data_IF_477510435084
#
_entry.id   IF_477510435084
#
_cell.length_a   1.000
_cell.length_b   1.000
_cell.length_c   1.000
_cell.angle_alpha   90.00
_cell.angle_beta   90.00
_cell.angle_gamma   90.00
#
_symmetry.space_group_name_H-M   'P 1'
#
loop_
_entity.id
_entity.type
_entity.pdbx_description
1 polymer ?
#
# COMPACT_ATOMS: atom_id res chain seq x y z
N UNK A 1 -24.56 23.51 -3.25
CA UNK A 1 -23.58 22.98 -4.41
C UNK A 1 -22.57 23.34 -4.93
N UNK A 2 -21.34 22.84 -3.76
CA UNK A 2 -19.99 23.59 -4.73
C UNK A 2 -19.34 22.06 -5.33
N UNK A 3 -19.70 22.54 -6.49
CA UNK A 3 -18.78 21.94 -7.82
C UNK A 3 -17.30 22.12 -6.93
N UNK A 4 -17.02 20.53 -6.04
CA UNK A 4 -15.46 20.46 -6.42
C UNK A 4 -14.86 20.13 -7.61
N UNK A 5 -13.79 21.10 -8.33
CA UNK A 5 -13.13 21.13 -9.16
C UNK A 5 -12.66 19.57 -9.15
N UNK A 6 -12.66 18.73 -9.82
CA UNK A 6 -11.63 17.70 -10.08
C UNK A 6 -9.98 17.99 -10.17
N UNK A 7 -10.10 17.78 -9.23
CA UNK A 7 -7.88 17.57 -9.07
C UNK A 7 -7.32 16.34 -10.46
N UNK A 8 -7.08 16.93 -11.08
CA UNK A 8 -6.07 16.08 -12.12
C UNK A 8 -5.40 15.30 -12.10
N UNK A 9 -5.03 13.99 -12.46
CA UNK A 9 -3.99 13.06 -12.14
C UNK A 9 -2.44 13.57 -11.80
N UNK A 10 -1.63 13.35 -10.89
CA UNK A 10 -0.93 14.40 -10.17
C UNK A 10 0.17 14.72 -11.29
N UNK A 11 0.28 15.45 -12.16
CA UNK A 11 1.50 16.71 -13.11
C UNK A 11 3.10 15.54 -12.24
N UNK A 12 3.12 15.10 -13.82
CA UNK A 12 4.73 14.63 -13.73
C UNK A 12 5.69 15.23 -12.75
N UNK A 13 5.45 16.23 -12.28
CA UNK A 13 6.65 17.27 -11.42
C UNK A 13 6.16 17.44 -10.36
N UNK A 14 4.50 17.15 -9.86
CA UNK A 14 3.81 17.20 -8.53
C UNK A 14 4.67 17.08 -7.32
N UNK A 15 5.96 16.18 -7.81
CA UNK A 15 6.53 15.82 -6.16
C UNK A 15 8.11 15.71 -6.34
N UNK A 16 8.24 17.03 -7.44
CA UNK A 16 9.65 17.22 -7.67
C UNK A 16 10.16 17.60 -6.77
N UNK A 17 11.50 16.92 -6.02
CA UNK A 17 12.86 17.79 -4.92
C UNK A 17 12.15 16.80 -3.42
N UNK A 18 10.64 16.19 -3.95
CA UNK A 18 10.62 15.32 -2.67
C UNK A 18 11.47 14.30 -2.78
N UNK A 19 11.13 13.36 -1.03
CA UNK A 19 11.91 12.16 -0.78
C UNK A 19 11.15 11.28 -0.10
N UNK A 20 10.63 10.49 -1.06
CA UNK A 20 9.80 8.87 -0.43
C UNK A 20 10.66 8.01 -0.27
N UNK A 21 9.73 6.74 1.06
CA UNK A 21 10.05 5.40 0.93
C UNK A 21 9.02 4.72 1.40
N UNK A 22 9.03 3.97 0.30
CA UNK A 22 8.04 2.78 0.33
C UNK A 22 9.15 1.41 0.87
N UNK A 23 7.84 1.22 1.62
CA UNK A 23 9.04 -0.34 2.69
C UNK A 23 7.99 -1.40 2.11
N UNK A 24 8.65 -2.55 1.46
CA UNK A 24 7.57 -3.60 0.98
C UNK A 24 7.50 -3.11 -0.72
N UNK A 25 8.69 -2.84 -1.23
CA UNK A 25 8.57 -2.65 -2.94
C UNK A 25 8.87 -3.15 -3.93
N UNK A 26 8.85 -4.52 -3.19
CA UNK A 26 9.29 -5.13 -4.40
C UNK A 26 8.64 -5.63 -5.72
N UNK A 27 7.73 -5.41 -5.22
CA UNK A 27 5.88 -6.15 -6.35
C UNK A 27 4.78 -5.44 -5.59
N UNK A 28 3.45 -5.94 -6.57
CA UNK A 28 2.92 -5.49 -5.93
C UNK A 28 1.79 -4.20 -5.95
N UNK A 29 1.27 -3.67 -4.53
CA UNK A 29 1.15 -2.46 -4.70
C UNK A 29 2.21 -1.32 -4.26
N UNK A 30 3.28 -2.00 -3.30
CA UNK A 30 4.81 -1.80 -2.75
C UNK A 30 5.17 -1.04 -4.47
N UNK A 31 5.63 -1.80 -5.32
CA UNK A 31 6.39 -1.54 -6.27
C UNK A 31 5.45 -0.35 -7.35
N UNK A 32 4.26 -0.19 -7.17
CA UNK A 32 3.21 0.43 -8.19
C UNK A 32 3.81 1.46 -6.74
N UNK A 33 3.08 1.46 -5.79
CA UNK A 33 4.09 2.76 -4.79
C UNK A 33 4.94 3.76 -5.48
N UNK A 34 6.15 2.69 -5.53
CA UNK A 34 7.00 3.29 -5.69
C UNK A 34 7.72 3.90 -6.98
N UNK A 35 6.74 3.28 -7.93
CA UNK A 35 6.82 3.80 -9.62
C UNK A 35 6.03 5.17 -9.75
N UNK A 36 4.77 5.14 -9.41
CA UNK A 36 3.53 6.38 -9.36
C UNK A 36 4.10 7.31 -8.75
N UNK A 37 4.88 7.20 -7.31
CA UNK A 37 5.40 8.12 -6.71
C UNK A 37 6.82 9.07 -7.25
N UNK A 38 7.52 8.04 -8.33
CA UNK A 38 8.40 8.59 -9.44
C UNK A 38 7.83 9.06 -10.50
N UNK A 39 7.12 8.54 -10.56
CA UNK A 39 6.22 9.44 -12.25
C UNK A 39 6.04 10.72 -11.49
N UNK A 40 5.92 10.81 -10.72
CA UNK A 40 5.39 12.54 -10.27
C UNK A 40 6.41 13.04 -9.66
N UNK A 41 7.78 12.31 -10.12
CA UNK A 41 9.14 13.20 -10.10
C UNK A 41 10.17 13.14 -8.45
N UNK A 42 9.25 11.67 -7.63
CA UNK A 42 10.40 12.14 -6.64
C UNK A 42 11.49 11.37 -6.26
N UNK A 43 12.43 11.54 -5.63
CA UNK A 43 13.36 10.57 -5.31
C UNK A 43 13.03 9.28 -4.48
N UNK A 44 12.61 8.08 -4.92
CA UNK A 44 12.05 7.07 -4.04
C UNK A 44 13.32 5.55 -3.70
N UNK A 45 13.01 6.04 -2.23
CA UNK A 45 13.91 4.81 -1.97
C UNK A 45 13.03 3.44 -2.04
N UNK A 46 13.31 2.49 -2.47
CA UNK A 46 12.70 1.43 -2.68
C UNK A 46 13.43 0.27 -1.82
N UNK A 47 12.36 -0.27 -0.81
CA UNK A 47 13.34 -1.13 0.31
C UNK A 47 12.37 -2.26 0.32
N UNK A 48 13.13 -3.45 1.00
CA UNK A 48 12.47 -4.86 0.72
C UNK A 48 13.49 -5.84 0.76
N UNK A 49 13.41 -7.31 1.40
CA UNK A 49 14.16 -8.43 1.34
C UNK A 49 14.73 -8.95 -0.09
N UNK A 50 14.24 -8.72 -1.54
CA UNK A 50 14.18 -9.70 -2.31
C UNK A 50 14.94 -8.61 -3.28
N UNK A 51 16.20 -9.19 -3.36
CA UNK A 51 17.49 -8.63 -3.92
C UNK A 51 17.55 -9.46 -5.03
N UNK A 52 18.34 -9.16 -6.33
CA UNK A 52 18.74 -10.11 -7.43
C UNK A 52 19.66 -11.13 -6.88
N UNK A 53 20.69 -11.42 -5.65
CA UNK A 53 21.78 -12.22 -4.98
C UNK A 53 20.95 -13.00 -4.04
N UNK A 54 19.28 -12.35 -3.34
CA UNK A 54 19.01 -12.81 -2.62
C UNK A 54 17.34 -13.05 -3.25
N UNK A 55 16.73 -14.23 -2.29
CA UNK A 55 15.42 -14.23 -2.32
C UNK A 55 14.42 -14.62 -0.76
N UNK A 56 13.60 -13.48 -0.97
CA UNK A 56 12.92 -13.86 0.51
C UNK A 56 12.23 -14.93 0.62
N UNK A 57 11.73 -15.58 1.73
CA UNK A 57 10.57 -16.59 2.06
C UNK A 57 9.32 -16.65 1.15
N UNK A 58 8.91 -15.81 0.37
CA UNK A 58 7.97 -15.79 -0.73
C UNK A 58 8.21 -16.44 -1.73
N UNK A 59 9.69 -16.62 -2.30
CA UNK A 59 9.86 -17.29 -3.43
C UNK A 59 9.84 -16.77 -4.36
N UNK A 60 9.74 -15.42 -5.01
CA UNK A 60 9.50 -15.02 -6.42
C UNK A 60 11.18 -14.17 -6.52
N UNK A 61 11.54 -14.66 -7.35
CA UNK A 61 13.21 -14.01 -7.35
C UNK A 61 13.10 -13.07 -8.61
N UNK A 62 12.47 -12.55 -9.38
CA UNK A 62 12.22 -11.60 -10.61
C UNK A 62 11.85 -10.28 -10.11
N UNK A 63 11.47 -10.14 -8.74
CA UNK A 63 10.63 -9.21 -8.26
C UNK A 63 11.45 -8.09 -7.10
N UNK A 64 12.58 -7.67 -7.31
CA UNK A 64 13.53 -7.36 -6.74
C UNK A 64 13.78 -5.63 -6.53
N UNK A 65 14.55 -5.19 -5.53
CA UNK A 65 14.39 -3.90 -4.97
C UNK A 65 15.17 -2.79 -6.44
N UNK A 66 15.82 -3.80 -6.91
CA UNK A 66 16.92 -2.99 -7.64
C UNK A 66 15.98 -3.00 -9.27
N UNK A 67 14.71 -3.98 -9.69
CA UNK A 67 14.52 -4.07 -10.47
C UNK A 67 13.29 -2.66 -10.45
N UNK A 68 12.71 -2.44 -9.57
CA UNK A 68 11.69 -1.64 -8.77
C UNK A 68 11.90 -0.05 -9.03
N UNK A 69 13.62 -0.06 -8.86
CA UNK A 69 14.20 1.02 -8.45
C UNK A 69 14.86 1.58 -10.16
N UNK A 70 15.13 0.94 -10.66
CA UNK A 70 15.16 1.12 -12.22
C UNK A 70 13.80 1.50 -13.04
N UNK A 71 12.30 0.91 -12.68
CA UNK A 71 11.15 1.30 -12.98
C UNK A 71 10.81 2.64 -12.72
N UNK A 72 11.54 2.88 -11.44
CA UNK A 72 11.09 4.52 -10.78
C UNK A 72 11.51 5.20 -11.38
N UNK A 73 13.32 5.01 -12.24
CA UNK A 73 13.88 6.07 -13.19
C UNK A 73 13.37 5.73 -14.41
N UNK A 74 12.78 4.97 -14.90
CA UNK A 74 12.96 4.78 -16.37
C UNK A 74 11.11 5.59 -16.31
N UNK A 75 10.19 5.82 -15.15
CA UNK A 75 8.88 6.14 -14.89
C UNK A 75 9.61 8.18 -14.69
N UNK A 76 10.93 8.35 -14.63
CA UNK A 76 11.10 9.52 -14.08
C UNK A 76 11.59 10.19 -12.87
N UNK A 77 11.58 9.96 -11.71
CA UNK A 77 11.97 9.85 -10.65
C UNK A 77 13.56 9.70 -10.86
N UNK A 78 13.46 9.36 -9.42
CA UNK A 78 14.96 8.65 -8.77
C UNK A 78 14.81 7.63 -7.99
N UNK A 79 15.25 6.36 -9.07
CA UNK A 79 15.18 5.17 -7.60
C UNK A 79 16.33 4.82 -6.82
N UNK A 80 15.96 4.48 -5.69
CA UNK A 80 17.55 4.24 -4.87
C UNK A 80 17.54 2.61 -4.41
N UNK A 81 17.95 1.52 -4.87
CA UNK A 81 17.17 0.48 -4.33
C UNK A 81 18.55 0.33 -2.65
N UNK A 82 17.41 0.05 -1.78
CA UNK A 82 18.35 -0.41 -0.29
C UNK A 82 18.14 -2.01 0.22
N UNK A 83 18.93 -2.79 0.44
CA UNK A 83 17.82 -3.66 0.68
C UNK A 83 17.59 -4.17 1.85
N UNK A 84 16.86 -3.92 2.61
CA UNK A 84 16.31 -4.08 4.08
C UNK A 84 15.16 -4.90 4.30
N UNK A 85 15.36 -5.53 5.79
CA UNK A 85 14.63 -6.49 6.77
C UNK A 85 13.54 -5.66 7.20
N UNK A 86 12.59 -4.92 7.22
CA UNK A 86 12.01 -4.14 8.32
C UNK A 86 11.75 -4.90 9.62
N UNK A 87 12.11 -6.06 9.58
CA UNK A 87 11.88 -6.84 11.21
C UNK A 87 13.13 -6.78 11.67
N UNK A 88 14.18 -5.94 11.74
CA UNK A 88 15.96 -6.02 11.56
C UNK A 88 16.08 -4.22 12.05
N UNK A 89 15.60 -4.15 13.32
CA UNK A 89 15.99 -2.53 13.66
C UNK A 89 17.44 -2.12 13.06
N UNK A 90 18.05 -2.52 13.19
CA UNK A 90 19.51 -2.12 12.81
C UNK A 90 19.64 -1.92 11.55
N UNK A 91 18.75 -2.74 10.45
CA UNK A 91 18.82 -2.57 8.90
C UNK A 91 18.18 -1.47 8.59
N UNK A 92 17.06 -0.67 9.39
CA UNK A 92 16.05 0.22 9.52
C UNK A 92 16.93 1.56 10.13
N UNK A 93 17.69 1.04 11.13
CA UNK A 93 18.45 2.43 11.53
C UNK A 93 19.51 3.04 10.67
N UNK A 94 20.14 1.92 10.00
CA UNK A 94 21.00 2.06 8.76
C UNK A 94 20.32 2.89 7.39
N UNK A 95 19.38 2.48 7.03
CA UNK A 95 17.94 3.15 6.41
C UNK A 95 17.66 4.55 6.42
N UNK A 96 17.55 4.74 7.88
CA UNK A 96 17.04 6.25 8.08
C UNK A 96 18.32 7.00 8.17
N UNK A 97 19.22 6.26 8.28
CA UNK A 97 20.98 7.18 8.64
C UNK A 97 21.27 7.34 7.01
N UNK A 98 21.24 6.40 6.11
CA UNK A 98 21.48 6.95 4.87
C UNK A 98 20.29 8.18 4.44
N UNK A 99 19.06 7.70 4.42
CA UNK A 99 18.05 8.98 3.98
C UNK A 99 18.73 10.28 4.58
N UNK A 100 19.29 10.38 6.13
CA UNK A 100 19.46 11.46 6.74
C UNK A 100 20.51 11.81 6.25
N UNK A 101 21.77 11.24 5.44
CA UNK A 101 22.90 11.91 5.02
C UNK A 101 22.76 12.46 3.74
N UNK A 102 22.18 11.54 2.98
CA UNK A 102 21.67 12.04 1.51
C UNK A 102 20.53 13.13 1.16
N UNK A 103 19.66 13.18 1.88
CA UNK A 103 18.93 14.23 1.95
C UNK A 103 18.56 15.14 3.24
N UNK A 104 18.47 14.34 4.57
CA UNK A 104 18.57 15.63 5.65
C UNK A 104 16.97 15.28 6.45
N UNK A 105 15.73 14.77 5.56
CA UNK A 105 14.78 14.51 5.77
C UNK A 105 14.10 13.14 5.16
N UNK A 106 12.86 13.24 5.32
CA UNK A 106 11.86 12.47 4.63
C UNK A 106 10.13 13.24 4.55
N UNK A 107 9.88 13.14 3.42
CA UNK A 107 8.92 14.05 2.83
C UNK A 107 7.50 12.54 2.79
N UNK A 108 7.49 11.54 2.36
CA UNK A 108 6.57 10.39 2.05
C UNK A 108 7.37 9.52 2.60
N UNK A 109 6.21 8.49 3.28
CA UNK A 109 6.83 7.09 3.76
C UNK A 109 5.46 6.34 3.53
N UNK A 110 5.68 5.40 2.30
CA UNK A 110 4.28 4.26 2.69
C UNK A 110 4.99 3.00 2.78
N UNK A 111 4.46 2.53 4.11
CA UNK A 111 4.61 1.55 5.20
C UNK A 111 3.58 0.59 4.56
N UNK A 112 3.81 -0.54 3.57
CA UNK A 112 3.30 -1.52 2.72
C UNK A 112 4.16 -2.64 3.12
N UNK A 113 4.45 -3.44 4.54
CA UNK A 113 5.82 -4.52 4.28
C UNK A 113 4.42 -5.56 4.68
N UNK A 114 4.24 -6.84 3.70
CA UNK A 114 3.82 -7.97 3.88
C UNK A 114 4.51 -9.07 3.67
N UNK A 115 3.47 -10.30 3.19
CA UNK A 115 4.50 -11.27 2.39
C UNK A 115 4.00 -12.71 2.80
N UNK A 116 3.02 -12.29 4.09
CA UNK A 116 2.09 -13.34 4.49
C UNK A 116 0.85 -14.05 3.75
N UNK A 117 0.68 -13.80 2.99
CA UNK A 117 -0.02 -15.01 2.03
C UNK A 117 -0.03 -16.20 1.98
N UNK A 118 1.00 -16.70 1.81
CA UNK A 118 1.17 -18.07 2.20
C UNK A 118 0.56 -18.57 3.82
N UNK A 119 0.72 -17.43 4.78
CA UNK A 119 0.56 -18.39 5.99
C UNK A 119 -1.15 -17.71 6.58
N UNK A 120 -1.98 -17.66 5.73
CA UNK A 120 -3.54 -16.94 5.68
C UNK A 120 -4.01 -18.31 5.89
N UNK A 121 -4.17 -19.12 7.52
CA UNK A 121 -5.06 -20.22 7.47
C UNK A 121 -6.45 -20.01 7.53
N UNK A 122 -7.06 -20.11 5.81
CA UNK A 122 -8.57 -20.14 5.64
C UNK A 122 -9.32 -21.05 6.63
N UNK A 123 -10.63 -20.21 6.92
CA UNK A 123 -11.31 -21.42 7.85
C UNK A 123 -10.77 -22.33 8.82
N UNK A 124 -9.65 -21.78 9.74
CA UNK A 124 -8.84 -22.56 10.75
C UNK A 124 -9.49 -21.50 11.85
N UNK A 125 -9.41 -22.30 13.02
CA UNK A 125 -9.73 -21.64 14.67
C UNK A 125 -7.93 -21.42 14.99
N UNK A 126 -8.31 -20.36 16.01
CA UNK A 126 -6.93 -20.16 16.34
C UNK A 126 -6.07 -20.93 17.13
N UNK A 127 -6.73 -21.61 17.71
CA UNK A 127 -5.54 -23.13 18.44
C UNK A 127 -5.67 -24.41 17.61
N UNK A 128 -6.24 -24.44 15.87
CA UNK A 128 -5.98 -25.60 15.24
C UNK A 128 -4.50 -24.25 14.09
N UNK A 129 -4.46 -23.14 14.16
CA UNK A 129 -3.13 -22.23 13.22
C UNK A 129 -2.30 -22.68 14.32
N UNK A 130 -0.77 -23.61 13.25
CA UNK A 130 0.42 -23.09 14.01
C UNK A 130 0.60 -22.07 15.04
N UNK A 131 0.99 -21.84 15.59
CA UNK A 131 1.87 -20.53 16.46
C UNK A 131 2.63 -20.07 16.23
N UNK A 132 3.96 -20.84 15.64
CA UNK A 132 4.91 -19.72 14.32
C UNK A 132 3.95 -19.55 13.84
N UNK A 133 3.28 -20.00 12.69
CA UNK A 133 2.80 -19.24 11.52
C UNK A 133 2.03 -17.86 11.20
N UNK A 134 1.02 -18.25 12.96
CA UNK A 134 0.27 -16.87 13.60
C UNK A 134 1.05 -15.89 13.84
N UNK A 135 2.07 -16.04 14.54
CA UNK A 135 3.01 -14.95 15.08
C UNK A 135 3.75 -14.81 14.14
N UNK A 136 4.32 -15.38 13.37
CA UNK A 136 4.83 -14.75 11.91
C UNK A 136 3.86 -14.00 11.24
N UNK A 137 2.94 -13.96 10.85
CA UNK A 137 2.01 -12.87 10.47
C UNK A 137 1.43 -11.84 11.23
N UNK A 138 1.57 -11.61 12.49
CA UNK A 138 2.36 -10.32 13.27
C UNK A 138 3.30 -9.65 13.26
N UNK A 139 4.72 -10.91 13.00
CA UNK A 139 5.86 -9.85 12.59
C UNK A 139 5.87 -8.94 11.45
N UNK A 140 4.97 -9.92 10.37
CA UNK A 140 4.85 -9.66 9.05
C UNK A 140 4.23 -8.23 9.29
N UNK A 141 2.73 -7.93 9.61
CA UNK A 141 2.10 -7.12 9.38
C UNK A 141 1.68 -5.47 10.42
N UNK A 142 2.66 -6.23 11.48
CA UNK A 142 2.41 -5.45 12.67
C UNK A 142 4.10 -4.96 13.23
N UNK A 143 4.56 -5.89 13.87
CA UNK A 143 5.96 -5.10 13.88
C UNK A 143 6.62 -5.01 13.38
N UNK A 144 6.94 -5.24 12.06
CA UNK A 144 8.20 -4.28 10.94
C UNK A 144 7.31 -2.76 10.75
N UNK A 145 5.62 -3.12 10.57
CA UNK A 145 5.23 -1.48 10.60
C UNK A 145 5.90 -0.64 11.69
N UNK A 146 5.62 -1.35 13.19
CA UNK A 146 6.30 -0.10 14.25
C UNK A 146 7.34 0.07 14.12
N UNK A 147 8.45 -1.33 13.93
CA UNK A 147 9.84 -0.43 13.66
C UNK A 147 10.27 0.30 12.63
N UNK A 148 9.75 0.28 11.35
CA UNK A 148 9.78 1.21 10.27
C UNK A 148 9.49 2.32 10.66
N UNK A 149 8.03 2.50 11.33
CA UNK A 149 7.02 4.19 11.69
C UNK A 149 8.68 4.73 13.40
N UNK A 150 9.10 4.04 14.05
CA UNK A 150 9.64 4.11 14.78
C UNK A 150 11.06 5.14 14.65
N UNK A 151 11.76 4.45 13.65
CA UNK A 151 12.66 4.73 13.09
C UNK A 151 12.82 5.50 11.60
N UNK A 152 12.20 5.93 11.40
CA UNK A 152 12.01 7.24 10.49
C UNK A 152 11.12 8.28 10.16
N UNK A 153 10.26 8.02 10.70
CA UNK A 153 8.88 9.30 10.91
C UNK A 153 9.81 10.83 11.93
N UNK A 154 10.90 10.65 12.87
CA UNK A 154 11.91 11.38 13.18
C UNK A 154 12.13 12.27 11.93
N UNK A 155 12.61 11.32 10.79
CA UNK A 155 13.25 12.27 9.43
C UNK A 155 11.60 12.81 8.81
N UNK A 156 10.44 12.56 9.20
CA UNK A 156 9.29 12.76 8.42
C UNK A 156 9.06 14.44 9.17
N UNK A 157 8.72 14.01 10.44
CA UNK A 157 8.27 15.54 11.14
C UNK A 157 9.25 16.75 10.70
N UNK A 158 10.26 16.59 10.34
CA UNK A 158 11.53 17.93 10.29
C UNK A 158 10.86 18.57 9.53
N UNK A 159 10.03 18.46 8.19
CA UNK A 159 8.88 19.00 7.35
C UNK A 159 8.11 18.53 7.45
N UNK A 160 6.49 19.44 6.89
CA UNK A 160 5.43 18.61 7.23
C UNK A 160 5.01 17.20 6.04
N UNK A 161 5.06 16.19 6.11
CA UNK A 161 5.08 14.78 5.58
C UNK A 161 3.74 13.96 5.73
N UNK A 162 3.70 13.23 5.01
CA UNK A 162 2.57 11.89 4.45
C UNK A 162 2.95 10.05 5.03
N UNK A 163 2.75 10.02 5.94
CA UNK A 163 2.54 8.85 6.40
C UNK A 163 1.71 7.94 6.32
N UNK A 164 1.63 6.84 5.46
CA UNK A 164 0.91 5.89 4.35
C UNK A 164 1.01 4.61 5.38
N UNK A 165 0.11 3.99 5.80
CA UNK A 165 -0.21 2.41 6.38
C UNK A 165 -1.00 2.31 5.17
N UNK A 166 0.05 0.65 5.09
CA UNK A 166 -1.36 0.01 3.77
C UNK A 166 -1.56 -1.21 4.60
N UNK A 167 -3.12 -1.62 4.48
CA UNK A 167 -3.61 -2.71 4.64
C UNK A 167 -4.37 -3.24 3.59
N UNK A 168 -5.10 -4.35 4.01
CA UNK A 168 -6.34 -5.28 3.66
C UNK A 168 -7.76 -4.90 4.32
N UNK A 169 -8.33 -4.08 3.35
CA UNK A 169 -10.11 -3.42 4.07
C UNK A 169 -9.85 -2.30 4.76
N UNK A 170 -11.13 -1.93 4.61
CA UNK A 170 -11.36 -0.61 5.08
C UNK A 170 -11.48 -0.61 7.08
N UNK A 171 -11.59 0.32 7.49
CA UNK A 171 -12.33 0.40 8.95
C UNK A 171 -13.45 0.05 9.48
N UNK A 172 -14.45 -0.31 7.95
CA UNK A 172 -15.86 -0.60 8.33
C UNK A 172 -15.84 -1.83 7.71
N UNK A 173 -14.82 -2.63 6.90
CA UNK A 173 -15.07 -3.78 6.11
C UNK A 173 -14.41 -4.54 7.63
N UNK A 174 -12.86 -4.06 8.16
CA UNK A 174 -12.40 -4.99 8.89
C UNK A 174 -12.94 -4.49 10.67
N UNK A 175 -14.41 -4.34 10.67
CA UNK A 175 -15.36 -4.44 11.63
C UNK A 175 -16.38 -5.60 11.83
N UNK A 176 -16.11 -6.65 10.59
CA UNK A 176 -16.09 -8.06 10.70
C UNK A 176 -14.88 -8.45 10.78
N UNK A 177 -15.08 -9.77 11.87
CA UNK A 177 -13.90 -10.82 11.63
C UNK A 177 -13.29 -11.37 10.26
N UNK A 178 -12.03 -11.45 10.04
CA UNK A 178 -11.92 -11.88 9.04
C UNK A 178 -10.95 -12.65 9.21
N UNK A 179 -11.38 -14.02 8.67
CA UNK A 179 -10.36 -15.52 8.30
C UNK A 179 -10.29 -16.09 9.64
N UNK A 180 -8.96 -15.65 10.22
CA UNK A 180 -8.63 -15.79 11.91
C UNK A 180 -7.92 -14.85 12.60
N UNK A 181 -7.76 -15.09 13.52
CA UNK A 181 -7.38 -13.62 14.68
C UNK A 181 -6.22 -13.20 14.28
N UNK A 182 -4.79 -13.92 13.93
CA UNK A 182 -3.99 -13.93 14.00
C UNK A 182 -3.59 -12.73 12.78
N UNK A 183 -4.36 -13.26 11.29
CA UNK A 183 -5.20 -11.96 10.20
C UNK A 183 -5.57 -10.86 10.58
N UNK A 184 -7.13 -11.15 11.22
CA UNK A 184 -7.75 -9.66 11.55
C UNK A 184 -6.82 -9.18 12.30
N UNK A 185 -5.96 -9.19 13.17
CA UNK A 185 -4.93 -8.41 13.90
C UNK A 185 -4.24 -7.76 13.16
N UNK A 186 -3.87 -8.63 12.17
CA UNK A 186 -2.48 -8.17 11.08
C UNK A 186 -3.12 -7.15 10.39
N UNK A 187 -4.31 -7.41 9.96
CA UNK A 187 -5.02 -6.19 8.96
C UNK A 187 -5.24 -5.08 9.66
N UNK A 188 -6.07 -5.79 10.92
CA UNK A 188 -6.96 -4.23 11.63
C UNK A 188 -5.83 -3.52 12.29
N UNK A 189 -4.41 -3.89 12.63
CA UNK A 189 -3.48 -3.46 13.49
C UNK A 189 -2.95 -1.64 12.34
N UNK A 190 -2.90 -2.07 11.02
CA UNK A 190 -2.36 -0.55 10.41
C UNK A 190 -3.98 0.52 10.46
N UNK A 191 -4.69 0.18 10.02
CA UNK A 191 -5.62 1.38 10.39
C UNK A 191 -5.78 1.77 11.87
N UNK A 192 -5.32 1.01 13.01
CA UNK A 192 -5.02 1.67 14.33
C UNK A 192 -3.65 2.29 14.39
N UNK A 193 -2.77 1.94 13.61
CA UNK A 193 -1.40 2.71 13.78
C UNK A 193 -1.69 3.78 13.05
N UNK A 194 -2.23 4.11 12.02
CA UNK A 194 -2.60 5.46 11.63
C UNK A 194 -2.94 6.31 12.22
N UNK A 195 -4.65 5.89 12.87
CA UNK A 195 -5.55 6.88 14.05
C UNK A 195 -4.00 7.34 14.81
N UNK A 196 -3.37 6.18 15.34
CA UNK A 196 -2.72 6.94 16.95
C UNK A 196 -1.84 7.91 16.04
N UNK A 197 -1.22 7.47 15.00
CA UNK A 197 0.28 8.49 14.40
C UNK A 197 -0.40 9.58 14.26
N UNK A 198 -1.34 9.66 13.24
CA UNK A 198 -2.30 11.08 13.27
C UNK A 198 -1.87 12.14 14.56
N UNK A 199 -2.51 11.85 15.81
CA UNK A 199 -2.17 12.48 16.59
C UNK A 199 -0.70 12.75 17.04
N UNK A 200 0.32 12.02 17.03
CA UNK A 200 1.35 12.57 17.45
C UNK A 200 1.74 13.00 15.90
N UNK A 201 1.08 12.88 15.06
CA UNK A 201 2.24 13.58 13.90
C UNK A 201 1.55 15.16 13.56
N UNK A 202 0.50 15.38 13.84
CA UNK A 202 -0.30 16.51 14.22
C UNK A 202 0.58 18.01 14.45
N UNK A 203 1.28 17.62 15.44
CA UNK A 203 1.93 19.04 15.97
C UNK A 203 2.92 19.37 15.61
N UNK A 204 2.94 18.64 13.78
CA UNK A 204 4.20 18.87 13.10
C UNK A 204 3.89 19.43 11.76
N UNK A 205 2.62 19.32 11.39
CA UNK A 205 1.92 19.42 10.09
C UNK A 205 2.08 18.03 9.69
N UNK A 206 2.29 17.00 9.81
CA UNK A 206 2.16 15.65 9.13
C UNK A 206 0.93 15.26 9.07
N UNK A 207 0.68 14.31 8.07
CA UNK A 207 -0.54 13.70 8.18
C UNK A 207 -0.40 12.26 8.19
N UNK A 208 -0.97 11.31 8.79
CA UNK A 208 -1.02 9.80 9.06
C UNK A 208 -1.86 9.48 8.17
N UNK A 209 -2.78 8.15 7.41
CA UNK A 209 -3.75 7.84 6.88
C UNK A 209 -3.33 6.41 6.56
N UNK A 210 -4.44 5.83 6.95
CA UNK A 210 -4.44 3.88 6.42
C UNK A 210 -5.23 4.45 5.02
N UNK A 211 -4.50 3.52 3.90
CA UNK A 211 -5.17 2.97 2.49
C UNK A 211 -5.26 1.75 2.48
N UNK A 212 -6.49 1.28 1.78
CA UNK A 212 -6.46 -0.24 1.59
C UNK A 212 -6.94 -0.14 -0.17
N UNK A 213 -6.01 -0.71 -1.08
CA UNK A 213 -6.28 -1.44 -2.03
C UNK A 213 -8.02 -2.11 -2.17
N UNK A 214 -8.55 -2.17 -3.40
CA UNK A 214 -9.83 -2.85 -3.76
C UNK A 214 -8.78 -4.65 -3.75
N UNK A 215 -9.90 -5.30 -4.59
CA UNK A 215 -8.93 -6.47 -4.90
C UNK A 215 -8.64 -6.73 -6.03
N UNK A 216 -6.61 -6.86 -5.49
CA UNK A 216 -5.96 -6.43 -6.42
C UNK A 216 -5.13 -7.13 -7.34
N UNK A 217 -5.12 -6.64 -8.17
CA UNK A 217 -4.35 -7.99 -9.48
C UNK A 217 -2.73 -7.50 -9.35
N UNK A 218 -2.47 -8.31 -7.90
CA UNK A 218 -1.21 -7.95 -7.93
C UNK A 218 -0.59 -8.92 -8.83
N UNK A 219 0.78 -9.60 -8.86
CA UNK A 219 1.21 -10.72 -9.53
C UNK A 219 0.88 -12.21 -8.48
N UNK A 220 0.88 -12.40 -7.80
CA UNK A 220 0.80 -12.84 -6.74
C UNK A 220 -1.08 -13.73 -6.83
N UNK A 221 -1.56 -13.09 -7.21
CA UNK A 221 -3.02 -13.49 -7.42
C UNK A 221 -3.25 -13.42 -9.16
N UNK A 222 -2.59 -12.79 -9.55
CA UNK A 222 -2.41 -13.10 -11.45
C UNK A 222 -1.94 -14.60 -11.37
N UNK A 223 -1.06 -15.37 -10.60
CA UNK A 223 -0.23 -16.30 -11.09
C UNK A 223 -1.01 -17.44 -9.67
N UNK A 224 -1.75 -17.35 -8.79
CA UNK A 224 -3.11 -18.18 -8.62
C UNK A 224 -3.99 -18.40 -9.37
N UNK A 225 -4.08 -17.59 -10.16
CA UNK A 225 -5.73 -18.20 -11.25
C UNK A 225 -5.00 -17.97 -12.81
N UNK A 226 -3.75 -18.58 -12.49
CA UNK A 226 -3.13 -18.57 -13.98
C UNK A 226 -3.33 -17.42 -14.96
N UNK A 227 -3.59 -16.63 -14.97
CA UNK A 227 -3.77 -15.59 -15.44
C UNK A 227 -2.71 -14.29 -16.09
N UNK A 228 -2.58 -13.73 -16.51
CA UNK A 228 -2.14 -12.30 -16.73
C UNK A 228 -2.47 -11.53 -16.62
N UNK A 229 -1.98 -10.15 -16.55
CA UNK A 229 -3.01 -8.36 -16.75
C UNK A 229 -3.65 -8.43 -17.71
N UNK A 230 -3.15 -8.55 -19.19
CA UNK A 230 -3.79 -9.23 -20.24
C UNK A 230 -4.60 -9.92 -20.26
N UNK A 231 -5.22 -11.04 -20.00
CA UNK A 231 -6.12 -11.66 -19.78
C UNK A 231 -6.55 -11.91 -18.47
N UNK A 232 -6.41 -11.15 -17.81
CA UNK A 232 -7.08 -11.38 -15.80
C UNK A 232 -8.21 -12.24 -16.23
N UNK A 233 -9.11 -11.29 -16.73
CA UNK A 233 -10.71 -11.78 -16.62
C UNK A 233 -11.10 -13.22 -17.16
N UNK A 234 -10.30 -13.86 -17.66
CA UNK A 234 -10.63 -15.05 -17.90
C UNK A 234 -10.80 -15.70 -16.07
N UNK A 235 -10.03 -15.20 -14.84
CA UNK A 235 -10.43 -15.80 -13.86
C UNK A 235 -11.84 -15.31 -13.40
N UNK A 236 -12.75 -14.85 -13.88
CA UNK A 236 -14.20 -14.76 -13.50
C UNK A 236 -14.79 -15.85 -13.58
N UNK A 237 -14.61 -16.87 -14.60
CA UNK A 237 -14.69 -18.22 -14.32
C UNK A 237 -14.78 -18.68 -13.18
N UNK A 238 -13.98 -18.34 -12.14
CA UNK A 238 -13.77 -18.85 -10.72
C UNK A 238 -13.99 -18.50 -9.95
N UNK A 239 -14.00 -17.32 -10.07
CA UNK A 239 -13.50 -15.89 -8.61
C UNK A 239 -14.75 -14.74 -9.76
N UNK A 240 -16.08 -14.74 -9.72
CA UNK A 240 -16.79 -13.91 -10.61
C UNK A 240 -16.80 -12.20 -9.73
N UNK A 241 -16.24 -11.96 -8.37
CA UNK A 241 -15.98 -11.25 -7.60
C UNK A 241 -14.61 -10.46 -8.09
N UNK A 242 -13.70 -11.05 -8.88
CA UNK A 242 -12.79 -10.72 -9.37
C UNK A 242 -13.37 -9.41 -10.66
N UNK A 243 -14.10 -9.29 -10.93
CA UNK A 243 -14.87 -8.30 -11.79
C UNK A 243 -14.56 -6.92 -11.31
N UNK A 244 -14.32 -6.69 -10.16
CA UNK A 244 -14.16 -5.34 -9.47
C UNK A 244 -12.60 -5.21 -9.15
N UNK A 245 -11.80 -6.18 -9.72
CA UNK A 245 -10.45 -6.13 -9.25
C UNK A 245 -9.81 -4.77 -9.80
N UNK A 246 -8.69 -4.18 -9.08
CA UNK A 246 -8.21 -2.89 -10.10
C UNK A 246 -6.64 -3.44 -9.92
N UNK A 247 -6.36 -2.89 -10.62
CA UNK A 247 -4.50 -2.52 -10.98
C UNK A 247 -3.78 -2.41 -9.67
N UNK A 248 -2.58 -2.60 -9.86
CA UNK A 248 -1.37 -2.05 -8.44
C UNK A 248 -1.18 -0.75 -8.44
N UNK A 249 -1.50 0.05 -10.08
CA UNK A 249 -1.23 1.49 -10.02
C UNK A 249 -2.16 1.79 -9.86
N UNK A 250 -3.82 1.35 -9.70
CA UNK A 250 -4.97 2.42 -9.66
C UNK A 250 -5.12 3.02 -8.19
N UNK A 251 -4.56 2.23 -7.18
CA UNK A 251 -4.68 2.29 -5.28
C UNK A 251 -2.77 3.64 -5.10
N UNK A 252 -1.89 3.22 -6.05
CA UNK A 252 -0.85 3.82 -6.34
C UNK A 252 -1.24 5.16 -6.93
N UNK A 253 -1.76 5.70 -7.52
CA UNK A 253 -2.28 6.77 -8.60
C UNK A 253 -3.13 7.73 -6.97
N UNK A 254 -3.57 7.02 -6.23
CA UNK A 254 -4.35 7.35 -5.06
C UNK A 254 -3.20 8.01 -3.96
N UNK A 255 -2.46 7.14 -3.81
CA UNK A 255 -1.45 7.81 -2.09
C UNK A 255 -0.52 8.88 -3.17
N UNK A 256 -0.20 8.90 -4.73
CA UNK A 256 0.56 10.49 -5.08
C UNK A 256 -0.14 11.04 -5.16
N UNK A 257 -1.68 11.00 -5.91
CA UNK A 257 -2.37 12.35 -5.39
C UNK A 257 -2.59 12.98 -4.29
N UNK A 258 -2.65 12.04 -3.09
CA UNK A 258 -2.74 12.27 -1.75
C UNK A 258 -1.71 13.13 -1.37
N UNK A 259 -0.35 12.65 -1.46
CA UNK A 259 1.04 13.41 -1.46
C UNK A 259 1.14 14.23 -2.15
N UNK A 260 0.27 14.64 -3.32
CA UNK A 260 0.79 16.00 -3.84
C UNK A 260 -0.01 17.03 -3.16
N UNK A 261 -1.33 16.79 -2.55
CA UNK A 261 -2.45 17.63 -2.32
C UNK A 261 -2.23 18.35 -0.76
N UNK A 262 -1.85 19.81 -1.23
CA UNK A 262 -1.74 20.68 0.11
C UNK A 262 -2.76 20.57 1.02
N UNK A 263 -3.84 20.20 0.82
CA UNK A 263 -4.88 19.98 1.90
C UNK A 263 -4.93 18.73 2.34
N UNK A 264 -4.19 17.51 1.95
CA UNK A 264 -4.44 16.28 2.40
C UNK A 264 -4.37 15.97 4.24
N UNK A 265 -4.36 17.60 4.47
CA UNK A 265 -4.49 17.24 6.36
C UNK A 265 -6.05 16.71 6.91
N UNK A 266 -7.03 17.27 5.98
CA UNK A 266 -8.42 16.35 5.95
C UNK A 266 -8.26 14.98 6.32
N UNK A 267 -7.51 14.79 5.72
CA UNK A 267 -7.40 12.80 5.64
C UNK A 267 -7.00 11.91 6.88
N UNK A 268 -6.33 13.60 7.71
CA UNK A 268 -5.62 12.72 9.16
C UNK A 268 -6.43 11.66 10.13
N UNK A 269 -5.65 10.35 9.95
CA UNK A 269 -6.03 9.50 10.96
C UNK A 269 -7.69 8.86 10.58
N UNK A 270 -7.46 8.92 8.75
CA UNK A 270 -8.61 8.18 8.28
C UNK A 270 -7.74 6.93 7.95
N UNK A 271 -8.89 5.84 7.43
CA UNK A 271 -9.19 5.00 6.53
C UNK A 271 -9.90 5.06 5.51
N UNK A 272 -9.16 5.14 4.31
CA UNK A 272 -9.79 5.43 3.07
C UNK A 272 -9.25 3.75 1.72
N UNK A 273 -10.19 4.47 1.08
CA UNK A 273 -9.91 2.86 0.36
C UNK A 273 -9.47 3.92 -1.26
N UNK A 274 -9.02 3.28 -2.49
CA UNK A 274 -8.76 3.21 -3.90
C UNK A 274 -9.87 4.02 -4.19
N UNK A 275 -10.78 3.21 -4.49
CA UNK A 275 -12.14 3.77 -4.59
C UNK A 275 -12.42 5.84 -4.15
N UNK A 276 -12.23 5.65 -2.72
CA UNK A 276 -12.62 6.78 -2.07
C UNK A 276 -11.53 7.85 -2.97
N UNK A 277 -9.92 7.67 -3.03
CA UNK A 277 -9.46 8.43 -3.30
C UNK A 277 -9.51 8.84 -5.03
N UNK A 278 -10.12 7.63 -5.85
CA UNK A 278 -10.35 8.09 -6.95
C UNK A 278 -11.52 9.05 -7.40
N UNK A 279 -12.71 8.68 -6.51
CA UNK A 279 -13.59 9.66 -6.22
C UNK A 279 -13.37 11.08 -5.95
N UNK A 280 -12.51 11.26 -4.44
CA UNK A 280 -11.80 12.56 -4.34
C UNK A 280 -11.27 13.46 -5.51
N UNK A 281 -9.81 12.49 -6.05
CA UNK A 281 -8.92 13.14 -6.80
C UNK A 281 -9.03 13.09 -8.37
N UNK A 282 -10.37 12.05 -9.03
CA UNK A 282 -10.64 11.83 -10.12
C UNK A 282 -9.84 11.21 -10.85
N UNK A 283 -8.65 10.09 -10.59
CA UNK A 283 -8.27 8.98 -11.27
C UNK A 283 -9.03 7.98 -11.98
N UNK A 284 -8.16 7.40 -13.14
CA UNK A 284 -8.95 6.12 -13.39
C UNK A 284 -7.59 4.78 -13.20
N UNK A 285 -8.17 3.62 -13.53
CA UNK A 285 -7.09 2.73 -13.39
C UNK A 285 -6.39 2.53 -14.36
N UNK A 286 -5.90 1.75 -15.09
CA UNK A 286 -4.58 1.60 -16.30
C UNK A 286 -5.48 0.86 -17.40
N UNK A 287 -6.91 0.31 -16.85
CA UNK A 287 -8.40 0.15 -18.62
C UNK A 287 -9.13 1.58 -18.16
N UNK A 288 -9.13 2.33 -17.73
CA UNK A 288 -10.33 3.93 -17.52
C UNK A 288 -11.08 3.13 -16.65
N UNK A 289 -11.06 2.18 -16.00
CA UNK A 289 -11.99 2.45 -15.14
C UNK A 289 -11.73 2.71 -13.81
N UNK A 290 -12.84 2.85 -13.05
CA UNK A 290 -12.87 3.39 -11.37
C UNK A 290 -13.25 2.36 -10.70
N UNK A 291 -12.66 1.41 -10.45
CA UNK A 291 -13.07 0.34 -9.55
C UNK A 291 -13.18 0.94 -7.67
N UNK A 292 -14.47 0.69 -7.52
CA UNK A 292 -15.10 0.53 -5.64
C UNK A 292 -15.06 -0.99 -5.20
N UNK A 293 -13.98 -1.70 -5.03
CA UNK A 293 -14.01 -3.02 -4.51
C UNK A 293 -14.90 -3.25 -3.22
N UNK A 294 -14.30 -2.20 -2.62
CA UNK A 294 -14.83 -2.07 -1.10
C UNK A 294 -16.45 -2.10 -1.05
N UNK A 295 -16.71 -1.11 -1.63
CA UNK A 295 -17.93 -0.69 -2.07
C UNK A 295 -18.88 -1.58 -2.68
N UNK A 296 -18.81 -2.41 -3.54
CA UNK A 296 -18.90 -3.91 -3.78
C UNK A 296 -19.21 -5.29 -2.81
N UNK A 297 -17.97 -4.76 -2.18
CA UNK A 297 -18.41 -5.90 -0.92
C UNK A 297 -18.85 -5.69 0.19
N UNK A 298 -19.25 -4.15 0.49
CA UNK A 298 -20.02 -4.05 1.62
C UNK A 298 -21.89 -3.88 1.08
N UNK A 299 -21.90 -3.33 -0.02
CA UNK A 299 -23.36 -3.39 -0.17
C UNK A 299 -23.79 -4.74 -1.28
N UNK A 300 -22.85 -5.62 -1.78
CA UNK A 300 -23.59 -6.16 -2.56
C UNK A 300 -23.29 -7.54 -1.72
N UNK A 301 -21.60 -8.17 -1.66
CA UNK A 301 -21.60 -9.44 -0.91
C UNK A 301 -22.17 -9.39 0.61
N UNK A 302 -21.98 -8.73 1.01
CA UNK A 302 -22.60 -8.56 2.58
C UNK A 302 -24.04 -7.91 2.83
N UNK A 303 -23.82 -7.12 2.24
CA UNK A 303 -25.39 -6.04 2.12
C UNK A 303 -26.05 -7.22 1.35
N UNK A 304 -26.28 -7.78 0.55
CA UNK A 304 -27.45 -8.75 0.18
C UNK A 304 -27.83 -7.42 -1.41
N UNK A 305 -27.52 -6.33 -1.53
CA UNK A 305 -27.78 -5.58 -2.43
C UNK A 305 -27.56 -6.08 -4.49
N UNK A 306 -29.08 -6.55 -4.33
CA UNK A 306 -29.13 -6.56 -5.97
C UNK A 306 -28.48 -5.73 -7.01
N UNK A 307 -26.73 -5.92 -7.60
CA UNK A 307 -26.43 -5.18 -8.43
C UNK A 307 -25.02 -6.26 -9.24
N UNK A 308 -25.25 -5.87 -10.33
CA UNK A 308 -23.67 -6.92 -10.90
C UNK A 308 -22.28 -5.36 -10.33
N UNK A 309 -21.16 -6.75 -10.44
CA UNK A 309 -19.85 -5.53 -10.65
C UNK A 309 -20.02 -4.66 -11.19
N UNK A 310 -20.11 -4.32 -12.57
CA UNK A 310 -20.47 -3.44 -13.45
C UNK A 310 -20.73 -1.95 -13.26
N UNK A 311 -21.40 -2.48 -12.04
CA UNK A 311 -22.26 -0.85 -11.25
C UNK A 311 -20.89 -0.35 -10.30
N UNK A 312 -20.18 -1.09 -10.22
CA UNK A 312 -18.77 -0.58 -9.32
C UNK A 312 -17.46 -0.52 -10.05
N UNK A 313 -17.36 -0.54 -11.31
CA UNK A 313 -16.38 -0.25 -12.01
C UNK A 313 -15.91 1.25 -13.11
#
# INVERSE_FOLDING_TARGET
MTHSASVPAASPTALEGRVALVAGATRGAGRAFAVELGSAGATVYVTGRTTRDKVSEVGRATETVEETAALVTEAGGEGIAVPTDHLDPEQVRRLAARVEADHGRLDILVNNTWGGEHLIPFGRALWDTPLDEGLRMLDLGVRSHLITASLLLPLLIRHPGLHVEVTDGSAETNRRFRENVFFDLAKYAPIRMALGLARDLEPHGSTAVCVTPGFLRSEQMLDGFGVTEENWRDALTEEPHFAVAESPAYVARGVTALAADPGRARWNGRSVTSGTLAEEYGFTDTDGSSPDGWRYFEEVVFGGKEAGPESYR
#
